data_IF_441533686991
#
_entry.id   IF_441533686991
#
_cell.length_a   1.000
_cell.length_b   1.000
_cell.length_c   1.000
_cell.angle_alpha   90.00
_cell.angle_beta   90.00
_cell.angle_gamma   90.00
#
_symmetry.space_group_name_H-M   'P 1'
#
loop_
_entity.id
_entity.type
_entity.pdbx_description
1 polymer ?
#
# COMPACT_ATOMS: atom_id res chain seq x y z
N UNK A 1 -1.92 -12.06 10.40
CA UNK A 1 -1.25 -12.59 9.39
C UNK A 1 -0.45 -11.59 8.37
N UNK A 2 -1.70 -10.98 7.49
CA UNK A 2 -1.35 -9.85 6.60
C UNK A 2 -0.22 -8.89 7.41
N UNK A 3 -0.46 -8.28 9.05
CA UNK A 3 0.03 -7.91 9.32
C UNK A 3 1.57 -7.78 9.53
N UNK A 4 2.27 -9.09 9.36
CA UNK A 4 3.33 -10.01 9.36
C UNK A 4 3.83 -10.39 8.27
N UNK A 5 3.50 -9.85 7.06
CA UNK A 5 4.32 -9.94 5.56
C UNK A 5 5.56 -9.19 5.55
N UNK A 6 6.35 -9.81 5.00
CA UNK A 6 7.23 -9.07 4.01
C UNK A 6 7.28 -8.21 3.14
N UNK A 7 6.33 -9.18 2.53
CA UNK A 7 6.52 -8.86 0.73
C UNK A 7 4.84 -9.34 0.03
N UNK A 8 4.80 -9.03 -1.05
CA UNK A 8 3.85 -10.90 -1.79
C UNK A 8 4.04 -10.90 -2.99
N UNK A 9 3.18 -11.60 -3.70
CA UNK A 9 3.76 -11.16 -5.05
C UNK A 9 2.72 -11.56 -5.77
N UNK A 10 2.24 -10.73 -6.94
CA UNK A 10 1.04 -10.19 -7.48
C UNK A 10 0.42 -11.62 -8.29
N UNK A 11 -0.51 -12.02 -8.04
CA UNK A 11 -0.96 -13.33 -8.98
C UNK A 11 -1.43 -12.76 -10.81
N UNK A 12 -1.73 -11.89 -10.60
CA UNK A 12 -2.24 -11.08 -11.88
C UNK A 12 -0.96 -11.28 -12.67
N UNK A 13 0.10 -10.73 -12.37
CA UNK A 13 1.66 -10.75 -13.03
C UNK A 13 1.97 -11.99 -13.61
N UNK A 14 1.60 -13.31 -13.11
CA UNK A 14 1.60 -14.76 -13.38
C UNK A 14 1.09 -15.36 -14.59
N UNK A 15 2.15 -15.27 -15.92
CA UNK A 15 1.65 -15.02 -17.20
C UNK A 15 1.25 -16.69 -17.17
N UNK A 16 1.92 -17.38 -16.78
CA UNK A 16 1.88 -19.68 -16.85
C UNK A 16 2.26 -19.91 -15.35
N UNK A 17 1.69 -21.21 -15.42
CA UNK A 17 1.98 -22.12 -14.42
C UNK A 17 2.11 -22.92 -14.92
N UNK A 18 3.60 -23.79 -14.93
CA UNK A 18 4.15 -24.85 -15.48
C UNK A 18 5.00 -26.10 -14.89
N UNK A 19 5.17 -26.95 -15.59
CA UNK A 19 6.01 -27.87 -14.43
C UNK A 19 7.23 -27.09 -14.97
N UNK A 20 8.43 -27.38 -14.18
CA UNK A 20 10.07 -27.24 -14.02
C UNK A 20 10.24 -27.36 -15.95
N UNK A 21 11.13 -26.90 -16.04
CA UNK A 21 12.22 -26.90 -17.35
C UNK A 21 13.60 -26.32 -17.26
N UNK A 22 14.71 -27.48 -16.78
CA UNK A 22 15.58 -27.23 -17.00
C UNK A 22 16.67 -26.30 -18.27
N UNK A 23 17.76 -25.58 -18.19
CA UNK A 23 17.69 -24.86 -19.28
C UNK A 23 16.52 -23.42 -19.43
N UNK A 24 15.86 -22.94 -18.78
CA UNK A 24 14.99 -22.33 -18.90
C UNK A 24 15.70 -20.85 -18.58
N UNK A 25 16.43 -20.82 -17.65
CA UNK A 25 17.37 -19.52 -17.42
C UNK A 25 18.46 -20.10 -16.76
N UNK A 26 19.47 -18.78 -16.80
CA UNK A 26 20.73 -18.91 -16.72
C UNK A 26 21.23 -19.61 -15.00
N UNK A 27 20.33 -19.55 -14.30
CA UNK A 27 20.26 -20.61 -13.04
C UNK A 27 20.63 -21.42 -12.66
N UNK A 28 20.38 -22.12 -14.57
CA UNK A 28 19.94 -24.07 -13.71
C UNK A 28 21.04 -24.19 -14.11
N UNK A 29 22.12 -23.20 -14.74
CA UNK A 29 23.56 -24.25 -14.98
C UNK A 29 24.16 -24.62 -13.43
N UNK A 30 23.61 -24.05 -12.29
CA UNK A 30 23.94 -24.05 -10.96
C UNK A 30 23.21 -25.00 -9.97
N UNK A 31 22.26 -25.80 -10.87
CA UNK A 31 20.88 -26.43 -9.93
C UNK A 31 21.26 -27.71 -10.15
N UNK A 32 21.76 -28.86 -9.40
CA UNK A 32 21.72 -30.11 -9.14
C UNK A 32 20.66 -30.64 -9.08
N UNK A 33 20.50 -31.87 -9.37
CA UNK A 33 19.16 -32.25 -9.04
C UNK A 33 18.95 -32.88 -8.23
N UNK A 34 18.24 -32.66 -6.85
CA UNK A 34 18.00 -33.63 -5.36
C UNK A 34 16.95 -33.20 -4.79
N UNK A 35 17.23 -34.12 -3.67
CA UNK A 35 15.71 -33.52 -2.70
C UNK A 35 15.94 -32.80 -1.43
N UNK A 36 17.22 -32.33 -0.92
CA UNK A 36 17.76 -31.52 -0.09
C UNK A 36 17.09 -30.40 0.63
N UNK A 37 15.73 -30.28 0.33
CA UNK A 37 14.70 -29.20 0.35
C UNK A 37 13.81 -29.77 2.52
N UNK A 38 14.29 -29.14 2.78
CA UNK A 38 13.60 -29.30 4.34
C UNK A 38 12.80 -28.78 4.60
N UNK A 39 11.74 -29.32 4.49
CA UNK A 39 10.25 -28.98 4.46
C UNK A 39 9.90 -28.92 6.23
N UNK A 40 10.74 -29.46 6.88
CA UNK A 40 10.18 -30.04 8.16
C UNK A 40 11.42 -28.74 9.39
N UNK A 41 11.46 -27.37 9.06
CA UNK A 41 11.69 -26.69 10.32
C UNK A 41 10.93 -27.25 11.74
N UNK A 42 11.42 -27.61 12.48
CA UNK A 42 10.92 -28.52 13.73
C UNK A 42 10.56 -27.94 14.41
N UNK A 43 10.92 -26.60 14.58
CA UNK A 43 10.59 -25.23 15.82
C UNK A 43 10.02 -23.86 14.82
N UNK A 44 8.60 -24.08 15.03
CA UNK A 44 7.59 -23.00 15.18
C UNK A 44 7.93 -21.72 15.92
N UNK A 45 9.22 -21.89 16.82
CA UNK A 45 9.74 -21.07 18.23
C UNK A 45 10.67 -20.55 17.17
N UNK A 46 11.59 -20.98 16.12
CA UNK A 46 12.64 -20.54 15.39
C UNK A 46 12.10 -18.92 14.39
N UNK A 47 11.57 -19.77 13.49
CA UNK A 47 10.51 -18.98 12.35
C UNK A 47 9.98 -17.88 12.95
N UNK A 48 9.68 -17.85 14.70
CA UNK A 48 9.07 -16.29 14.89
C UNK A 48 10.21 -15.80 15.34
N UNK A 49 11.32 -15.43 15.69
CA UNK A 49 12.22 -14.87 15.94
C UNK A 49 13.51 -15.02 15.53
N UNK A 50 13.58 -15.40 13.55
CA UNK A 50 14.15 -15.35 12.86
C UNK A 50 14.27 -14.09 12.30
N UNK A 51 15.18 -13.04 13.50
CA UNK A 51 15.32 -11.50 12.89
C UNK A 51 16.56 -11.34 11.72
N UNK A 52 16.74 -12.66 11.61
CA UNK A 52 18.47 -13.00 10.47
C UNK A 52 17.14 -13.00 8.91
N UNK A 53 17.40 -11.89 8.26
CA UNK A 53 16.96 -11.34 7.17
C UNK A 53 18.31 -12.09 6.01
N UNK A 54 18.50 -13.19 6.70
CA UNK A 54 19.49 -13.86 5.22
C UNK A 54 18.31 -14.78 4.80
N UNK A 55 19.28 -14.66 3.34
CA UNK A 55 18.34 -15.26 1.91
C UNK A 55 18.09 -17.05 2.97
N UNK A 56 16.69 -16.96 3.11
CA UNK A 56 16.19 -18.65 3.78
C UNK A 56 15.86 -19.24 2.82
N UNK A 57 16.34 -21.01 2.92
CA UNK A 57 15.77 -21.49 1.67
C UNK A 57 17.37 -21.04 0.18
N UNK A 58 17.88 -20.89 0.51
CA UNK A 58 18.97 -21.33 -0.84
C UNK A 58 19.39 -22.82 -1.06
N UNK A 59 19.08 -23.43 -1.64
CA UNK A 59 19.34 -25.06 -1.78
C UNK A 59 20.04 -24.96 -3.26
N UNK A 60 20.95 -25.19 -3.19
CA UNK A 60 21.89 -26.12 -4.83
C UNK A 60 20.81 -27.64 -5.54
N UNK A 61 20.26 -27.92 -4.79
CA UNK A 61 19.45 -28.85 -5.37
C UNK A 61 18.21 -29.28 -5.49
N UNK A 62 17.29 -29.32 -6.50
CA UNK A 62 16.09 -29.58 -6.49
C UNK A 62 15.39 -30.97 -7.01
N UNK A 63 14.28 -31.17 -6.88
CA UNK A 63 13.55 -32.35 -7.68
C UNK A 63 12.81 -31.89 -8.58
N UNK A 64 12.82 -32.01 -9.60
CA UNK A 64 12.18 -31.75 -10.65
C UNK A 64 10.76 -32.22 -10.74
N UNK A 65 11.00 -33.25 -10.24
CA UNK A 65 9.62 -33.94 -10.30
C UNK A 65 8.24 -33.56 -9.24
N UNK A 66 8.94 -32.74 -8.35
CA UNK A 66 8.17 -31.83 -7.52
C UNK A 66 8.11 -30.33 -7.47
N UNK A 67 9.13 -30.02 -8.18
CA UNK A 67 8.94 -28.75 -8.50
C UNK A 67 8.35 -28.27 -9.83
N UNK A 68 7.55 -26.79 -9.26
CA UNK A 68 7.05 -26.17 -10.32
C UNK A 68 7.57 -24.62 -10.53
N UNK A 69 6.73 -24.01 -11.98
CA UNK A 69 7.11 -22.75 -11.98
C UNK A 69 5.83 -21.72 -12.28
N UNK A 70 6.19 -20.55 -11.75
CA UNK A 70 5.44 -19.77 -11.91
C UNK A 70 6.20 -18.46 -13.09
N UNK A 71 5.65 -18.62 -14.36
CA UNK A 71 6.45 -17.81 -15.23
C UNK A 71 5.71 -16.29 -15.18
N UNK A 72 6.61 -15.73 -14.89
CA UNK A 72 5.77 -14.09 -14.91
C UNK A 72 5.46 -13.22 -16.22
N UNK A 73 5.17 -12.13 -16.37
CA UNK A 73 4.36 -11.27 -17.28
C UNK A 73 5.54 -10.64 -17.65
N UNK A 74 6.50 -10.26 -16.95
CA UNK A 74 8.06 -9.71 -17.16
C UNK A 74 9.02 -10.81 -17.55
N UNK A 75 8.90 -11.94 -17.76
CA UNK A 75 9.52 -13.36 -18.00
C UNK A 75 10.35 -13.84 -17.47
N UNK A 76 10.38 -12.98 -15.97
CA UNK A 76 10.63 -13.86 -14.58
C UNK A 76 10.50 -15.13 -14.27
N UNK A 77 11.06 -16.19 -13.59
CA UNK A 77 10.61 -17.40 -13.40
C UNK A 77 10.57 -16.99 -11.54
N UNK A 78 9.54 -17.64 -11.04
CA UNK A 78 9.09 -18.23 -9.67
C UNK A 78 9.78 -19.67 -9.85
N UNK A 79 10.46 -20.49 -8.88
CA UNK A 79 10.10 -21.84 -8.32
C UNK A 79 9.59 -22.54 -7.04
N UNK A 80 8.56 -23.28 -7.25
CA UNK A 80 8.14 -23.75 -6.07
C UNK A 80 8.45 -25.09 -5.89
N UNK A 81 8.83 -26.01 -4.91
CA UNK A 81 9.01 -27.37 -4.84
C UNK A 81 7.85 -27.67 -3.73
N UNK A 82 6.96 -28.65 -4.55
CA UNK A 82 6.39 -29.25 -3.31
C UNK A 82 6.61 -30.57 -2.24
N UNK A 83 6.22 -30.48 -1.09
CA UNK A 83 6.66 -31.78 -0.38
C UNK A 83 6.94 -33.17 -1.26
N UNK A 84 4.95 -33.39 -2.11
CA UNK A 84 5.58 -34.74 -3.13
C UNK A 84 4.68 -34.36 -4.32
N UNK A 85 4.68 -35.32 -5.14
CA UNK A 85 4.18 -35.14 -6.85
C UNK A 85 2.63 -34.69 -6.60
N UNK A 86 1.89 -35.40 -5.73
CA UNK A 86 0.11 -34.46 -5.56
C UNK A 86 -0.26 -33.50 -5.24
N UNK A 87 0.42 -33.18 -4.40
CA UNK A 87 0.59 -31.68 -3.50
C UNK A 87 0.91 -30.46 -5.08
N UNK A 88 2.44 -31.25 -6.23
CA UNK A 88 2.35 -30.06 -6.81
C UNK A 88 1.11 -30.13 -7.66
N UNK A 89 0.66 -30.99 -8.26
CA UNK A 89 -0.64 -31.37 -9.03
C UNK A 89 -1.61 -30.51 -8.68
N UNK A 90 -1.81 -30.07 -7.22
CA UNK A 90 -3.01 -29.84 -6.31
C UNK A 90 -2.28 -28.23 -6.76
N UNK A 91 -1.40 -27.83 -6.26
CA UNK A 91 -1.29 -26.80 -6.12
C UNK A 91 -1.29 -25.78 -7.38
N UNK A 92 -0.84 -26.21 -8.46
CA UNK A 92 -0.61 -26.06 -9.99
C UNK A 92 -1.98 -25.96 -10.42
N UNK A 93 -2.82 -26.73 -9.67
CA UNK A 93 -4.41 -26.64 -10.54
C UNK A 93 -5.15 -25.64 -9.73
N UNK A 94 -4.66 -25.14 -8.30
CA UNK A 94 -5.50 -24.05 -7.98
C UNK A 94 -4.74 -23.22 -8.44
N UNK A 95 -3.62 -23.07 -8.21
CA UNK A 95 -2.92 -21.85 -8.77
C UNK A 95 -3.31 -21.09 -9.73
N UNK A 96 -3.81 -21.74 -10.92
CA UNK A 96 -4.03 -21.68 -12.31
C UNK A 96 -5.48 -20.86 -12.24
N UNK A 97 -6.65 -21.94 -11.47
CA UNK A 97 -7.59 -21.51 -10.86
C UNK A 97 -7.75 -20.12 -10.62
N UNK A 98 -7.09 -19.45 -9.45
CA UNK A 98 -6.41 -18.74 -9.15
C UNK A 98 -6.11 -17.37 -9.81
N UNK A 99 -5.04 -17.92 -10.66
CA UNK A 99 -4.27 -16.77 -11.69
C UNK A 99 -5.91 -15.97 -12.60
N UNK A 100 -6.35 -16.88 -13.30
CA UNK A 100 -7.48 -16.84 -13.96
C UNK A 100 -8.60 -15.92 -13.51
N UNK A 101 -8.99 -16.63 -11.93
CA UNK A 101 -10.17 -15.78 -11.46
C UNK A 101 -9.71 -13.87 -10.86
N UNK A 102 -8.21 -13.99 -10.48
CA UNK A 102 -8.44 -12.43 -10.22
C UNK A 102 -7.44 -11.83 -11.42
N UNK A 103 -7.39 -12.53 -12.36
CA UNK A 103 -7.51 -11.45 -13.95
C UNK A 103 -8.54 -11.00 -14.09
N UNK A 104 -9.71 -11.92 -14.11
CA UNK A 104 -10.41 -11.72 -14.72
C UNK A 104 -11.60 -10.86 -13.57
N UNK A 105 -11.27 -11.13 -12.36
CA UNK A 105 -12.03 -10.25 -11.55
C UNK A 105 -11.47 -8.64 -11.62
N UNK A 106 -9.98 -8.59 -11.36
CA UNK A 106 -9.03 -7.49 -11.84
C UNK A 106 -10.11 -6.47 -12.94
N UNK A 107 -9.97 -6.97 -14.18
CA UNK A 107 -10.74 -6.88 -15.64
C UNK A 107 -12.00 -6.39 -15.45
N UNK A 108 -12.47 -7.20 -14.36
CA UNK A 108 -14.24 -6.56 -14.22
C UNK A 108 -14.41 -5.29 -13.42
N UNK A 109 -13.29 -5.45 -12.73
CA UNK A 109 -13.86 -4.34 -11.61
C UNK A 109 -12.74 -3.20 -12.31
N UNK A 110 -12.16 -2.70 -12.84
CA UNK A 110 -11.67 -2.03 -14.33
C UNK A 110 -12.41 -1.77 -15.43
N UNK A 111 -13.30 -2.89 -16.02
CA UNK A 111 -14.60 -2.56 -16.99
C UNK A 111 -15.63 -1.97 -16.20
N UNK A 112 -16.35 -2.39 -14.70
CA UNK A 112 -17.36 -1.17 -14.29
C UNK A 112 -16.94 -0.02 -14.07
N UNK A 113 -15.90 0.00 -13.46
CA UNK A 113 -15.29 1.67 -13.38
C UNK A 113 -15.17 2.32 -14.10
N UNK A 114 -15.03 1.75 -15.85
CA UNK A 114 -15.21 2.51 -16.97
C UNK A 114 -16.11 2.53 -17.73
N UNK A 115 -17.42 1.92 -17.38
CA UNK A 115 -18.50 1.76 -17.53
C UNK A 115 -19.46 2.77 -16.45
N UNK A 116 -19.16 2.60 -15.09
CA UNK A 116 -20.14 4.15 -14.82
C UNK A 116 -19.40 5.37 -15.37
N UNK A 117 -17.83 5.28 -15.45
CA UNK A 117 -17.41 7.08 -16.17
C UNK A 117 -18.51 7.06 -17.57
N UNK A 118 -18.49 6.34 -18.14
CA UNK A 118 -18.75 6.43 -19.27
C UNK A 118 -20.45 6.90 -19.34
N UNK A 119 -20.86 6.09 -18.68
CA UNK A 119 -22.59 6.50 -18.20
C UNK A 119 -22.96 7.90 -17.92
N UNK A 120 -22.02 8.26 -16.69
CA UNK A 120 -21.88 9.65 -16.32
C UNK A 120 -21.69 10.89 -17.18
N UNK A 121 -20.59 10.78 -18.35
CA UNK A 121 -19.98 10.94 -19.03
C UNK A 121 -21.40 11.43 -20.10
N UNK A 122 -22.18 10.50 -20.51
CA UNK A 122 -23.21 10.64 -21.19
C UNK A 122 -24.45 11.59 -20.90
N UNK A 123 -24.67 10.89 -19.11
CA UNK A 123 -25.98 11.66 -18.49
C UNK A 123 -25.46 13.33 -18.40
N UNK A 124 -24.58 13.70 -18.05
CA UNK A 124 -23.87 14.90 -18.00
C UNK A 124 -23.57 15.84 -19.22
N UNK A 125 -23.88 14.89 -20.29
CA UNK A 125 -23.78 15.56 -21.53
C UNK A 125 -22.00 16.36 -21.53
N UNK A 126 -20.84 15.47 -21.02
CA UNK A 126 -19.46 16.42 -20.93
C UNK A 126 -18.68 15.50 -21.53
N UNK A 127 -17.68 15.90 -21.87
CA UNK A 127 -16.20 15.19 -22.59
C UNK A 127 -15.56 14.89 -21.17
N UNK A 128 -14.29 14.00 -21.60
CA UNK A 128 -13.61 13.67 -20.38
C UNK A 128 -12.80 15.05 -20.12
N UNK A 129 -12.67 15.69 -21.15
CA UNK A 129 -11.72 17.42 -20.45
C UNK A 129 -12.63 17.96 -19.15
N UNK A 130 -13.94 17.69 -19.73
CA UNK A 130 -14.68 18.71 -18.67
C UNK A 130 -15.32 18.21 -17.43
N UNK A 131 -15.05 16.74 -17.70
CA UNK A 131 -15.16 16.01 -16.55
C UNK A 131 -14.14 16.52 -15.19
N UNK A 132 -12.66 16.59 -15.33
CA UNK A 132 -11.98 17.45 -14.57
C UNK A 132 -12.17 18.47 -13.88
N UNK A 133 -13.25 19.38 -14.65
CA UNK A 133 -13.31 20.85 -14.39
C UNK A 133 -14.61 20.67 -13.20
N UNK A 134 -15.86 19.94 -13.95
CA UNK A 134 -16.91 19.46 -12.90
C UNK A 134 -17.20 18.88 -12.16
N UNK A 135 -16.31 17.71 -11.98
CA UNK A 135 -15.41 16.53 -10.58
C UNK A 135 -14.94 16.94 -9.68
N UNK A 136 -14.78 18.56 -10.24
CA UNK A 136 -13.85 19.76 -8.78
C UNK A 136 -14.58 20.32 -8.51
N UNK A 137 -14.96 21.33 -9.32
CA UNK A 137 -15.70 22.81 -9.03
C UNK A 137 -17.31 22.48 -8.74
N UNK A 138 -18.02 21.75 -9.69
CA UNK A 138 -19.23 22.00 -9.88
C UNK A 138 -19.90 21.40 -8.41
N UNK A 139 -21.28 21.93 -8.22
CA UNK A 139 -21.83 22.32 -6.76
C UNK A 139 -22.74 20.49 -6.98
N UNK A 140 -22.51 20.02 -5.99
CA UNK A 140 -23.37 18.16 -5.82
C UNK A 140 -24.68 18.44 -6.22
N UNK A 141 -25.58 19.66 -6.20
CA UNK A 141 -27.29 19.86 -6.70
C UNK A 141 -27.09 20.00 -8.32
N UNK A 142 -25.92 20.08 -8.93
CA UNK A 142 -25.98 20.10 -10.25
C UNK A 142 -25.69 18.68 -10.97
N UNK A 143 -24.87 17.94 -10.11
CA UNK A 143 -24.73 16.74 -10.38
C UNK A 143 -25.24 15.08 -10.08
N UNK A 144 -26.02 15.26 -8.75
CA UNK A 144 -26.31 14.59 -8.21
C UNK A 144 -27.54 13.94 -9.16
N UNK A 145 -28.40 14.34 -9.68
CA UNK A 145 -29.68 14.61 -9.77
C UNK A 145 -29.63 13.50 -11.55
N UNK A 146 -28.24 13.56 -12.13
CA UNK A 146 -27.87 13.45 -13.76
C UNK A 146 -26.66 12.04 -13.33
N UNK A 147 -25.79 11.92 -12.24
CA UNK A 147 -24.87 11.33 -12.38
C UNK A 147 -25.49 9.22 -11.85
N UNK A 148 -24.84 8.74 -11.98
CA UNK A 148 -25.09 7.09 -11.40
C UNK A 148 -23.97 7.29 -10.32
N UNK A 149 -24.26 5.94 -9.48
CA UNK A 149 -23.00 5.81 -8.61
C UNK A 149 -23.08 3.83 -8.56
N UNK A 150 -22.05 3.11 -8.61
CA UNK A 150 -22.42 1.45 -9.12
C UNK A 150 -22.21 1.26 -7.33
N UNK A 151 -23.07 0.35 -6.73
CA UNK A 151 -23.31 -0.23 -5.32
C UNK A 151 -22.01 -1.15 -5.50
N UNK A 152 -21.60 -1.97 -6.69
CA UNK A 152 -20.84 -3.33 -6.63
C UNK A 152 -19.05 -2.39 -6.52
N UNK A 153 -19.24 -1.51 -7.19
CA UNK A 153 -17.81 -0.41 -7.26
C UNK A 153 -17.70 0.20 -5.88
N UNK A 154 -17.87 0.31 -4.30
CA UNK A 154 -18.35 0.90 -3.22
C UNK A 154 -18.69 -0.37 -2.30
N UNK A 155 -17.98 -1.31 -2.52
CA UNK A 155 -17.94 -2.63 -1.64
C UNK A 155 -17.45 -2.85 -0.38
N UNK A 156 -17.44 -1.27 0.31
CA UNK A 156 -16.75 -1.11 1.78
C UNK A 156 -17.53 -1.79 2.93
N UNK A 157 -17.74 -2.97 3.54
CA UNK A 157 -18.21 -3.47 4.59
C UNK A 157 -17.69 -2.56 5.91
N UNK A 158 -18.05 -1.37 6.00
CA UNK A 158 -17.51 -0.86 7.40
C UNK A 158 -17.90 -1.15 9.06
N UNK A 159 -18.60 -2.10 9.11
CA UNK A 159 -18.67 -3.11 9.96
C UNK A 159 -18.77 -4.14 10.67
N UNK A 160 -18.25 -4.86 9.27
CA UNK A 160 -18.23 -6.49 9.67
C UNK A 160 -16.54 -7.18 9.71
N UNK A 161 -15.38 -6.15 9.42
CA UNK A 161 -14.69 -6.65 8.56
C UNK A 161 -14.67 -7.73 7.86
N UNK A 162 -15.59 -7.88 6.80
CA UNK A 162 -15.85 -8.39 6.01
C UNK A 162 -15.02 -9.35 4.88
N UNK A 163 -13.94 -8.80 4.50
CA UNK A 163 -12.60 -8.78 3.78
C UNK A 163 -11.38 -8.50 4.80
N UNK A 164 -10.24 -9.55 4.39
CA UNK A 164 -9.18 -9.05 4.81
C UNK A 164 -8.12 -7.83 4.35
N UNK A 165 -8.26 -8.04 2.95
CA UNK A 165 -7.97 -6.59 2.11
C UNK A 165 -9.26 -6.06 1.71
N UNK A 166 -9.04 -4.75 2.36
CA UNK A 166 -10.26 -3.49 1.94
C UNK A 166 -10.26 -3.10 0.80
N UNK A 167 -9.06 -2.68 0.49
CA UNK A 167 -8.45 -2.19 -0.64
C UNK A 167 -6.69 -2.39 -1.26
N UNK A 168 -6.85 -2.72 -2.37
CA UNK A 168 -5.08 -2.56 -2.69
C UNK A 168 -5.33 -2.14 -4.36
N UNK A 169 -4.05 -1.45 -4.27
CA UNK A 169 -3.75 -1.05 -5.72
C UNK A 169 -2.60 -0.17 -5.47
N UNK A 170 -1.93 0.54 -7.14
CA UNK A 170 -0.50 1.30 -7.09
C UNK A 170 -0.94 3.02 -6.74
N UNK A 171 -0.22 3.15 -5.95
CA UNK A 171 -0.43 5.02 -5.16
C UNK A 171 1.27 5.51 -5.92
N UNK A 172 1.43 7.06 -5.78
CA UNK A 172 2.44 7.34 -5.82
C UNK A 172 2.88 8.06 -4.09
N UNK A 173 3.74 7.72 -3.60
CA UNK A 173 4.08 8.08 -2.14
C UNK A 173 4.96 8.68 -2.31
N UNK A 174 4.80 10.19 -1.69
CA UNK A 174 6.20 11.19 -1.29
C UNK A 174 6.16 11.11 0.24
N UNK A 175 7.15 10.38 1.03
CA UNK A 175 7.02 10.22 2.79
C UNK A 175 7.78 11.93 3.42
N UNK A 176 7.73 12.54 2.34
CA UNK A 176 8.54 13.97 2.95
C UNK A 176 8.18 15.15 2.33
N UNK A 177 7.28 16.36 2.72
CA UNK A 177 7.21 17.38 1.73
C UNK A 177 8.35 17.91 0.53
N UNK A 178 9.52 17.80 0.74
CA UNK A 178 10.64 18.02 -0.06
C UNK A 178 11.42 16.55 -0.58
N UNK A 179 10.64 15.73 -0.84
CA UNK A 179 10.58 14.27 -1.52
C UNK A 179 10.01 14.16 -2.45
N UNK A 180 10.54 13.73 -3.55
CA UNK A 180 10.15 13.11 -4.68
C UNK A 180 8.69 11.99 -4.44
N UNK A 181 7.94 11.89 -5.41
CA UNK A 181 7.41 11.00 -5.75
C UNK A 181 7.45 9.80 -6.03
N UNK A 182 7.54 8.77 -5.01
CA UNK A 182 7.59 6.86 -5.56
C UNK A 182 6.85 5.76 -5.53
N UNK A 183 6.51 5.41 -7.16
CA UNK A 183 5.61 4.40 -6.70
C UNK A 183 5.18 3.19 -6.54
N UNK A 184 4.25 3.27 -5.64
CA UNK A 184 4.26 2.01 -4.40
C UNK A 184 3.09 1.13 -4.48
N UNK A 185 2.93 0.06 -4.17
CA UNK A 185 1.76 -0.98 -4.23
C UNK A 185 1.31 -0.77 -2.80
N UNK A 186 0.02 -0.35 -2.18
CA UNK A 186 -0.52 0.03 -1.41
C UNK A 186 -2.17 -1.06 -1.11
N UNK A 187 -1.85 -1.45 0.03
CA UNK A 187 -2.68 -2.39 0.66
C UNK A 187 -3.84 -1.96 1.96
N UNK A 188 -4.65 -1.44 1.93
CA UNK A 188 -5.59 -1.18 3.28
C UNK A 188 -5.88 -2.48 4.07
N UNK A 189 -5.61 -2.67 5.16
CA UNK A 189 -6.25 -4.08 5.50
C UNK A 189 -5.85 -3.83 7.34
N UNK A 190 -7.53 -4.19 8.04
CA UNK A 190 -7.37 -4.52 9.64
C UNK A 190 -6.54 -3.20 10.01
N UNK A 191 -6.99 -1.34 9.93
CA UNK A 191 -6.76 -0.36 10.33
C UNK A 191 -5.31 0.01 9.75
N UNK A 192 -4.89 -0.70 9.18
CA UNK A 192 -3.36 -0.52 8.96
C UNK A 192 -3.36 -0.02 6.92
N UNK A 193 -2.54 1.18 6.59
CA UNK A 193 -2.24 1.14 5.49
C UNK A 193 -0.66 0.44 5.43
N UNK A 194 -0.82 -0.66 4.32
CA UNK A 194 0.90 -1.49 4.23
C UNK A 194 0.93 -1.18 2.99
N UNK A 195 2.66 -0.44 3.22
CA UNK A 195 3.16 -0.36 1.41
C UNK A 195 4.33 -1.08 1.41
N UNK A 196 4.55 -1.24 0.26
CA UNK A 196 5.08 -2.03 -0.78
C UNK A 196 5.99 -1.40 -1.85
N UNK A 197 6.67 -1.50 -2.01
CA UNK A 197 7.72 -1.11 -2.87
C UNK A 197 7.20 -1.70 -4.91
N UNK A 198 7.24 -0.94 -5.48
CA UNK A 198 6.80 -1.57 -6.78
C UNK A 198 8.01 -1.36 -7.44
N UNK A 199 8.97 -0.59 -7.22
CA UNK A 199 10.00 -0.64 -8.92
C UNK A 199 11.46 -0.81 -7.71
N UNK A 200 12.62 -1.39 -8.18
CA UNK A 200 13.95 -1.66 -7.66
C UNK A 200 14.57 -1.24 -8.97
N UNK A 201 15.53 -0.06 -8.40
CA UNK A 201 16.63 0.59 -9.04
C UNK A 201 18.08 0.28 -8.56
N UNK A 202 18.90 -0.27 -9.52
CA UNK A 202 20.55 0.29 -9.19
C UNK A 202 20.67 1.42 -9.01
N UNK A 203 21.86 1.36 -8.26
CA UNK A 203 22.81 2.49 -7.75
C UNK A 203 22.87 3.38 -9.72
N UNK A 204 23.02 3.14 -9.81
CA UNK A 204 22.72 4.06 -11.92
C UNK A 204 21.41 4.62 -11.91
N UNK A 205 20.34 4.11 -11.05
CA UNK A 205 19.07 4.57 -11.33
C UNK A 205 17.95 3.76 -12.57
N UNK A 206 18.94 2.61 -13.27
CA UNK A 206 17.84 1.85 -14.02
C UNK A 206 17.05 0.92 -12.99
N UNK A 207 15.53 0.91 -13.70
CA UNK A 207 14.52 -0.08 -13.32
C UNK A 207 14.99 -1.12 -13.82
N UNK A 208 14.88 -2.38 -12.42
CA UNK A 208 15.46 -3.92 -12.72
C UNK A 208 14.27 -4.19 -12.36
N UNK A 209 14.15 -5.13 -13.13
CA UNK A 209 13.16 -6.16 -13.19
C UNK A 209 12.69 -6.81 -11.97
N UNK A 210 11.91 -7.46 -11.32
CA UNK A 210 11.81 -7.86 -10.26
C UNK A 210 10.02 -9.12 -10.48
N UNK A 211 9.91 -9.83 -8.98
CA UNK A 211 9.20 -10.46 -8.77
C UNK A 211 8.14 -10.58 -7.92
N UNK A 212 8.91 -9.65 -6.73
CA UNK A 212 8.16 -9.90 -5.94
C UNK A 212 7.74 -7.85 -5.45
N UNK A 213 7.10 -7.79 -4.11
CA UNK A 213 6.94 -6.99 -3.89
C UNK A 213 7.00 -6.51 -2.62
N UNK A 214 8.18 -5.91 -2.19
CA UNK A 214 8.99 -6.09 -0.25
C UNK A 214 8.20 -4.95 0.17
N UNK A 215 7.63 -5.24 1.37
CA UNK A 215 7.12 -4.13 2.52
C UNK A 215 7.99 -3.07 2.45
N UNK A 216 7.50 -1.64 2.58
CA UNK A 216 8.72 -0.85 3.16
C UNK A 216 8.30 -0.08 4.74
N UNK A 217 6.54 -0.06 4.51
CA UNK A 217 6.52 0.54 6.03
C UNK A 217 4.75 -0.17 6.25
N UNK A 218 4.65 0.40 7.28
CA UNK A 218 2.91 0.62 7.25
C UNK A 218 2.67 1.47 8.37
N UNK A 219 1.18 2.33 7.95
CA UNK A 219 0.63 3.09 8.75
C UNK A 219 -0.39 3.09 9.45
N UNK A 220 -0.53 2.92 10.81
CA UNK A 220 -1.44 2.90 11.38
C UNK A 220 -2.39 4.01 11.89
N UNK A 221 -3.98 3.61 11.14
CA UNK A 221 -4.62 4.76 10.42
C UNK A 221 -5.58 5.62 12.11
N UNK A 222 -5.21 4.51 13.31
CA UNK A 222 -5.92 5.16 14.84
C UNK A 222 -5.37 6.96 15.08
N UNK A 223 -6.40 7.90 15.17
CA UNK A 223 -5.66 8.90 15.26
C UNK A 223 -5.03 10.16 14.37
N UNK A 224 -5.35 9.15 12.89
CA UNK A 224 -5.17 9.85 11.64
C UNK A 224 -6.17 11.14 11.26
N UNK A 225 -5.80 11.92 10.69
CA UNK A 225 -6.76 12.52 10.29
C UNK A 225 -6.14 12.51 8.57
N UNK A 226 -7.43 12.76 7.72
CA UNK A 226 -7.37 12.73 5.98
C UNK A 226 -7.99 13.98 5.28
N UNK A 227 -7.07 14.45 4.84
CA UNK A 227 -7.57 15.28 3.68
C UNK A 227 -7.30 15.03 2.11
N UNK A 228 -7.79 15.72 0.93
CA UNK A 228 -7.80 15.67 -0.42
C UNK A 228 -8.28 16.77 -0.70
N UNK A 229 -7.87 16.96 -2.46
CA UNK A 229 -8.30 17.45 -3.29
C UNK A 229 -7.15 18.91 -3.38
N UNK A 230 -7.85 20.46 -3.39
CA UNK A 230 -7.10 21.43 -3.29
C UNK A 230 -6.57 21.53 -2.35
N UNK A 231 -6.83 21.21 -0.93
CA UNK A 231 -6.09 21.25 0.30
C UNK A 231 -5.03 20.88 0.04
N UNK A 232 -4.41 19.58 -0.51
CA UNK A 232 -3.35 19.31 -0.51
C UNK A 232 -2.28 19.98 -1.41
N UNK A 233 -2.96 21.12 -1.99
CA UNK A 233 -1.84 21.79 -3.18
C UNK A 233 -0.64 22.86 -2.38
N UNK A 234 -0.75 22.99 -1.14
CA UNK A 234 0.59 23.36 -0.59
C UNK A 234 1.60 22.19 -0.19
N UNK A 235 1.30 21.00 -0.38
CA UNK A 235 2.28 19.47 0.07
C UNK A 235 3.15 19.35 -1.35
N UNK A 236 2.21 20.04 -2.54
CA UNK A 236 2.85 19.69 -3.97
C UNK A 236 3.79 21.13 -4.00
N UNK A 237 5.19 20.97 -4.30
CA UNK A 237 6.15 21.71 -3.59
C UNK A 237 6.23 22.11 -5.70
N UNK A 238 5.90 21.39 -5.91
CA UNK A 238 6.53 21.59 -7.62
C UNK A 238 4.94 21.34 -8.16
N UNK A 239 4.07 22.64 -8.65
CA UNK A 239 3.10 22.63 -9.43
C UNK A 239 4.01 22.69 -10.65
N UNK A 240 3.45 21.74 -11.40
CA UNK A 240 3.84 21.36 -13.14
C UNK A 240 4.05 22.99 -13.51
N UNK A 241 5.11 23.51 -14.01
CA UNK A 241 4.81 24.91 -14.41
C UNK A 241 5.07 24.89 -16.28
N UNK A 242 4.22 23.28 -16.98
CA UNK A 242 4.31 23.03 -17.75
C UNK A 242 3.07 23.90 -18.70
N UNK A 243 3.86 25.30 -18.79
CA UNK A 243 2.65 25.94 -19.82
C UNK A 243 1.99 25.84 -20.52
N UNK A 244 0.78 24.70 -21.08
CA UNK A 244 0.03 24.69 -22.16
C UNK A 244 -0.37 25.87 -23.21
N UNK A 245 0.15 26.31 -23.56
CA UNK A 245 -0.18 27.32 -24.74
C UNK A 245 -1.35 26.98 -25.50
N UNK A 246 -2.14 25.83 -25.93
CA UNK A 246 -2.80 25.48 -26.19
C UNK A 246 -4.23 25.48 -24.84
N UNK A 247 -4.13 24.90 -23.64
CA UNK A 247 -4.78 25.26 -22.55
C UNK A 247 -4.38 26.27 -21.57
N UNK A 248 -4.48 27.39 -21.90
CA UNK A 248 -4.50 28.36 -20.89
C UNK A 248 -5.39 28.19 -19.22
N UNK A 249 -4.62 27.91 -18.03
CA UNK A 249 -5.56 27.51 -17.29
C UNK A 249 -5.84 26.56 -16.54
N UNK A 250 -5.14 25.49 -17.65
CA UNK A 250 -5.07 24.00 -16.79
C UNK A 250 -3.79 23.37 -16.86
N UNK A 251 -3.41 22.62 -15.99
CA UNK A 251 -1.74 22.80 -15.76
C UNK A 251 -1.22 20.92 -15.51
N UNK A 252 -2.62 20.40 -15.61
CA UNK A 252 -2.21 18.87 -16.03
C UNK A 252 -2.67 18.35 -17.55
N UNK A 253 -1.24 17.96 -17.99
CA UNK A 253 -1.04 17.15 -19.07
C UNK A 253 -2.33 15.87 -19.08
N UNK A 254 -3.14 15.69 -20.42
CA UNK A 254 -3.54 13.78 -20.42
C UNK A 254 -2.61 13.15 -20.27
N UNK A 255 -3.14 11.64 -19.25
CA UNK A 255 -2.34 10.66 -19.36
C UNK A 255 -3.16 9.36 -19.51
N UNK A 256 -2.47 8.54 -20.25
CA UNK A 256 -2.64 7.23 -20.37
C UNK A 256 -2.31 6.82 -20.00
N UNK A 257 -2.94 5.72 -18.73
CA UNK A 257 -2.09 4.84 -18.27
C UNK A 257 -2.11 3.10 -19.65
N UNK A 258 -0.99 2.64 -20.30
CA UNK A 258 -1.66 1.40 -20.96
C UNK A 258 -1.72 0.50 -20.30
N UNK A 259 -1.31 -0.10 -19.27
CA UNK A 259 -1.69 -0.97 -18.33
C UNK A 259 -3.21 -1.38 -18.29
N UNK A 260 -4.18 -0.98 -18.14
CA UNK A 260 -5.23 -1.14 -17.89
C UNK A 260 -6.23 -0.48 -19.49
N UNK A 261 -5.37 1.09 -19.68
CA UNK A 261 -6.52 1.92 -20.67
C UNK A 261 -7.32 3.09 -20.00
N UNK A 262 -6.74 3.46 -18.90
CA UNK A 262 -6.97 4.60 -18.36
C UNK A 262 -6.48 5.80 -18.22
N UNK A 263 -8.08 6.79 -18.45
CA UNK A 263 -7.23 7.83 -19.17
C UNK A 263 -7.59 8.96 -18.01
N UNK A 264 -6.88 10.33 -17.71
CA UNK A 264 -7.05 11.36 -16.89
C UNK A 264 -5.73 12.81 -17.08
N UNK A 265 -7.18 13.61 -17.32
CA UNK A 265 -7.16 15.23 -17.53
C UNK A 265 -7.03 15.96 -16.08
N UNK A 266 -6.74 15.22 -14.96
CA UNK A 266 -6.95 15.59 -13.47
C UNK A 266 -5.64 16.30 -13.17
N UNK A 267 -6.09 17.73 -12.37
CA UNK A 267 -4.83 18.34 -12.07
C UNK A 267 -4.53 17.14 -10.14
N UNK A 268 -3.18 17.95 -9.99
CA UNK A 268 -2.50 17.01 -9.40
C UNK A 268 -2.44 17.37 -7.64
N UNK A 269 -3.43 18.39 -7.39
CA UNK A 269 -4.13 18.35 -6.06
C UNK A 269 -5.41 17.79 -5.94
N UNK A 270 -5.95 17.32 -7.38
CA UNK A 270 -7.21 16.75 -7.89
C UNK A 270 -7.26 15.15 -7.26
N UNK A 271 -5.30 14.94 -7.93
CA UNK A 271 -5.64 13.26 -7.87
C UNK A 271 -4.89 12.72 -6.12
N UNK A 272 -4.31 14.09 -5.76
CA UNK A 272 -3.76 13.68 -4.27
C UNK A 272 -4.65 13.85 -3.00
N UNK A 273 -3.92 13.07 -2.34
CA UNK A 273 -5.03 13.05 -0.38
C UNK A 273 -3.50 13.03 0.39
N UNK A 274 -4.02 12.85 1.86
CA UNK A 274 -2.56 13.35 2.69
C UNK A 274 -3.54 12.32 3.98
N UNK A 275 -2.29 11.66 4.35
CA UNK A 275 -2.63 10.84 5.81
C UNK A 275 -1.63 11.77 6.43
N UNK A 276 -2.31 12.70 7.63
CA UNK A 276 -1.94 13.30 8.84
C UNK A 276 -1.89 12.72 9.98
N UNK A 277 -1.02 12.46 10.91
CA UNK A 277 -1.02 11.59 11.86
C UNK A 277 -0.51 13.15 12.90
N UNK A 278 -1.10 13.31 14.50
CA UNK A 278 -1.17 14.11 15.24
C UNK A 278 -0.01 14.01 15.92
N UNK A 279 0.85 12.88 16.50
CA UNK A 279 1.78 13.11 17.46
C UNK A 279 2.26 11.61 17.37
N UNK A 280 3.20 10.73 16.97
CA UNK A 280 3.39 9.31 17.59
C UNK A 280 5.16 9.05 16.87
N UNK A 281 5.65 8.38 18.16
CA UNK A 281 7.10 8.13 17.72
C UNK A 281 7.67 6.60 16.94
N UNK A 282 6.39 6.24 15.81
CA UNK A 282 7.35 5.01 15.10
C UNK A 282 6.26 5.38 13.94
N UNK A 283 6.43 5.84 13.28
CA UNK A 283 5.81 5.76 11.44
C UNK A 283 6.36 4.68 10.82
N UNK A 284 7.31 4.10 11.14
CA UNK A 284 8.30 3.17 10.32
C UNK A 284 8.82 2.31 10.94
N UNK A 285 8.54 1.55 11.95
CA UNK A 285 9.02 -0.02 12.45
C UNK A 285 8.60 -1.27 11.86
N UNK A 286 9.18 -0.93 10.58
CA UNK A 286 9.56 -1.96 9.63
C UNK A 286 10.97 -1.90 9.25
N UNK A 287 11.76 -2.77 9.69
CA UNK A 287 13.46 -3.11 9.44
C UNK A 287 13.80 -2.37 8.30
N UNK A 288 14.36 -1.41 8.07
CA UNK A 288 15.39 -0.93 7.16
C UNK A 288 14.33 -0.74 5.53
N UNK A 289 13.71 0.63 5.77
CA UNK A 289 13.51 1.71 4.56
C UNK A 289 14.44 3.06 4.83
N UNK A 290 15.47 3.57 4.00
CA UNK A 290 16.40 4.37 4.61
C UNK A 290 16.01 6.32 5.03
N UNK A 291 14.68 5.88 5.45
CA UNK A 291 14.07 7.54 5.42
C UNK A 291 14.48 7.84 7.45
N UNK A 292 14.84 6.93 8.19
CA UNK A 292 14.60 7.14 9.74
C UNK A 292 16.65 6.85 9.70
N UNK A 293 17.50 6.68 9.08
CA UNK A 293 19.10 6.58 9.89
C UNK A 293 19.64 8.00 10.20
N UNK A 294 18.47 8.83 10.11
CA UNK A 294 19.14 10.67 10.76
C UNK A 294 18.57 10.84 12.39
N UNK A 295 18.01 9.80 12.41
CA UNK A 295 17.06 9.90 14.28
C UNK A 295 17.50 9.25 15.16
N UNK A 296 18.34 8.12 14.57
CA UNK A 296 19.07 6.91 15.14
C UNK A 296 20.56 6.97 15.97
N UNK A 297 21.47 8.06 15.18
CA UNK A 297 22.34 8.23 16.06
C UNK A 297 21.76 9.26 16.97
N UNK A 298 21.08 10.09 17.14
CA UNK A 298 20.90 11.12 17.97
C UNK A 298 20.04 10.40 19.23
N UNK A 299 19.53 9.22 19.23
CA UNK A 299 18.71 8.48 19.94
C UNK A 299 19.80 7.65 21.02
N UNK A 300 20.52 6.86 20.20
CA UNK A 300 21.69 6.68 20.76
C UNK A 300 22.46 7.28 21.51
N UNK A 301 23.17 8.33 21.29
CA UNK A 301 23.71 8.91 22.46
C UNK A 301 22.82 9.53 23.95
N UNK A 302 21.42 10.06 23.65
CA UNK A 302 20.67 9.94 24.74
C UNK A 302 20.76 8.51 25.59
N UNK A 303 20.67 7.51 25.13
CA UNK A 303 20.69 6.50 25.87
C UNK A 303 21.53 5.59 26.81
N UNK A 304 22.74 6.28 26.31
CA UNK A 304 24.44 5.85 26.90
C UNK A 304 24.41 6.68 28.24
N UNK A 305 24.11 8.19 28.20
CA UNK A 305 24.03 9.07 29.24
C UNK A 305 23.30 8.35 30.48
N UNK A 306 22.26 7.75 30.42
CA UNK A 306 21.47 7.53 30.99
C UNK A 306 22.17 5.93 32.55
N UNK A 307 23.27 5.10 31.86
CA UNK A 307 23.57 4.47 32.04
C UNK A 307 24.38 4.63 33.49
N UNK A 308 24.87 5.43 33.40
CA UNK A 308 26.11 5.98 34.34
C UNK A 308 25.24 7.04 35.29
N UNK A 309 24.46 6.55 36.08
CA UNK A 309 24.12 7.27 37.83
C UNK A 309 23.25 6.71 38.42
N UNK A 310 23.89 6.13 39.57
CA UNK A 310 23.37 5.24 40.24
C UNK A 310 21.86 5.40 41.20
N UNK A 311 21.27 4.20 41.42
CA UNK A 311 20.93 3.88 42.79
C UNK A 311 19.64 5.07 42.90
N UNK A 312 18.08 4.53 43.26
CA UNK A 312 17.23 4.38 44.47
C UNK A 312 15.97 4.20 43.79
N UNK A 313 14.68 3.43 43.82
CA UNK A 313 13.67 3.49 44.43
C UNK A 313 12.59 2.65 43.66
N UNK A 314 12.42 1.71 44.07
CA UNK A 314 11.31 0.87 43.89
C UNK A 314 9.95 1.26 44.09
N UNK A 315 9.17 2.02 42.81
CA UNK A 315 7.75 2.39 43.33
C UNK A 315 7.09 1.57 42.06
N UNK A 316 6.47 1.08 41.92
CA UNK A 316 5.11 0.85 41.41
C UNK A 316 4.46 1.51 41.06
N UNK A 317 4.33 2.27 39.58
CA UNK A 317 3.12 3.20 39.28
C UNK A 317 2.48 2.33 37.89
N UNK A 318 1.57 2.22 37.89
CA UNK A 318 -0.13 2.12 37.43
C UNK A 318 0.27 3.20 35.90
N UNK A 319 0.32 2.91 35.47
CA UNK A 319 0.60 3.76 34.02
C UNK A 319 -0.98 4.48 33.60
N UNK A 320 -1.28 5.38 34.42
CA UNK A 320 -2.32 5.77 33.50
C UNK A 320 -2.08 6.25 32.01
N UNK A 321 -2.40 5.48 31.19
CA UNK A 321 -2.20 6.09 29.78
C UNK A 321 -2.73 7.13 28.80
N UNK A 322 -2.89 8.16 29.96
CA UNK A 322 -3.07 9.44 29.54
C UNK A 322 -2.33 9.75 28.01
N UNK A 323 -3.19 9.69 26.58
CA UNK A 323 -2.96 10.10 25.01
C UNK A 323 -3.14 11.84 25.27
N UNK A 324 -2.10 12.44 25.33
CA UNK A 324 -1.99 13.67 24.90
C UNK A 324 -2.46 14.14 23.56
N UNK A 325 -4.15 14.10 23.31
CA UNK A 325 -4.43 14.48 22.08
C UNK A 325 -3.65 15.61 21.50
N UNK A 326 -2.92 15.77 20.32
CA UNK A 326 -2.08 16.77 19.95
C UNK A 326 -2.90 18.09 19.30
N UNK A 327 -3.06 19.24 19.67
CA UNK A 327 -3.79 20.43 18.93
C UNK A 327 -3.79 20.34 17.49
N UNK A 328 -4.65 20.89 16.84
CA UNK A 328 -4.65 21.28 15.61
C UNK A 328 -4.14 22.67 15.07
N UNK A 329 -2.53 22.33 14.59
CA UNK A 329 -1.91 23.38 14.53
C UNK A 329 -0.58 23.08 14.96
N UNK A 330 -0.07 21.55 15.33
CA UNK A 330 1.48 21.12 15.93
C UNK A 330 2.07 20.64 14.59
N UNK A 331 3.53 20.51 14.77
CA UNK A 331 4.21 19.94 13.33
C UNK A 331 3.98 18.58 13.52
N UNK A 332 2.66 18.05 13.05
CA UNK A 332 2.80 16.43 13.19
C UNK A 332 3.41 16.15 11.52
N UNK A 333 2.91 14.65 11.73
CA UNK A 333 3.91 14.25 10.08
C UNK A 333 2.90 13.92 9.42
N UNK A 334 3.13 14.12 8.07
CA UNK A 334 2.24 14.08 7.04
C UNK A 334 3.08 13.27 5.79
N UNK A 335 1.99 12.26 5.40
CA UNK A 335 2.08 11.40 4.16
C UNK A 335 1.41 11.55 2.63
N UNK A 336 2.05 11.84 1.74
CA UNK A 336 1.53 12.51 0.10
C UNK A 336 1.28 11.29 -0.40
N UNK A 337 -0.15 10.75 -1.17
CA UNK A 337 0.09 9.75 -1.50
C UNK A 337 -0.72 10.70 -2.97
N UNK A 338 -0.79 9.88 -4.04
CA UNK A 338 -1.18 10.60 -5.32
C UNK A 338 -1.68 8.99 -6.04
N UNK A 339 -2.60 9.15 -6.24
CA UNK A 339 -3.44 8.19 -7.37
C UNK A 339 -3.40 8.97 -9.11
N UNK A 340 -4.22 7.88 -9.94
CA UNK A 340 -4.32 7.80 -11.13
C UNK A 340 -4.69 8.93 -11.60
N UNK A 341 -5.84 9.07 -10.92
CA UNK A 341 -7.04 9.94 -11.50
C UNK A 341 -7.80 10.34 -9.73
N UNK A 342 -8.66 11.43 -10.39
CA UNK A 342 -9.69 11.98 -9.36
C UNK A 342 -10.49 11.00 -8.56
N UNK A 343 -11.27 9.86 -9.30
CA UNK A 343 -12.04 9.21 -9.71
C UNK A 343 -11.33 7.82 -8.31
N UNK A 344 -9.87 7.66 -8.59
CA UNK A 344 -9.64 6.71 -7.46
C UNK A 344 -8.93 7.21 -6.54
N UNK A 345 -8.42 8.32 -6.22
CA UNK A 345 -8.36 9.17 -5.29
C UNK A 345 -9.76 9.01 -4.20
N UNK A 346 -10.75 8.91 -4.93
CA UNK A 346 -11.66 9.42 -4.33
C UNK A 346 -12.30 7.93 -3.45
N UNK A 347 -12.21 6.68 -4.06
CA UNK A 347 -12.26 5.76 -3.60
C UNK A 347 -10.84 5.23 -2.67
N UNK A 348 -10.06 5.51 -2.60
CA UNK A 348 -9.09 5.85 -1.26
C UNK A 348 -9.57 6.08 -0.40
N UNK A 349 -10.08 7.63 -0.25
CA UNK A 349 -10.55 8.70 0.73
C UNK A 349 -11.74 7.72 1.29
N UNK A 350 -12.42 7.20 0.44
CA UNK A 350 -13.74 6.65 0.97
C UNK A 350 -13.31 5.30 2.18
N UNK A 351 -12.06 4.35 1.11
CA UNK A 351 -11.89 3.20 1.81
C UNK A 351 -11.30 3.47 3.16
N UNK A 352 -10.38 4.69 3.08
CA UNK A 352 -9.60 4.69 4.38
C UNK A 352 -10.67 5.77 5.67
N UNK A 353 -11.45 6.71 4.91
CA UNK A 353 -12.22 7.22 6.23
C UNK A 353 -13.27 6.47 6.91
N UNK A 354 -13.28 5.53 5.81
CA UNK A 354 -14.49 3.92 6.72
C UNK A 354 -13.75 3.34 8.07
N UNK A 355 -12.68 3.15 7.33
CA UNK A 355 -11.80 2.11 8.13
C UNK A 355 -11.38 3.23 9.44
N UNK A 356 -11.24 4.28 9.43
CA UNK A 356 -10.83 5.61 10.52
C UNK A 356 -11.58 5.93 11.31
N UNK A 357 -12.68 6.02 10.92
CA UNK A 357 -14.18 5.80 11.53
C UNK A 357 -14.43 4.52 12.99
N UNK A 358 -14.16 3.25 11.77
CA UNK A 358 -14.35 2.13 12.26
C UNK A 358 -13.31 1.83 13.46
N UNK A 359 -11.79 2.79 13.39
CA UNK A 359 -11.38 2.60 14.82
C UNK A 359 -11.58 3.62 15.78
N UNK A 360 -12.34 4.45 15.46
CA UNK A 360 -12.16 5.64 16.19
C UNK A 360 -14.06 5.50 16.95
N UNK A 361 -14.71 4.24 16.84
CA UNK A 361 -15.74 4.13 17.11
C UNK A 361 -15.14 2.39 18.26
N UNK A 362 -14.33 1.68 17.86
CA UNK A 362 -13.46 0.52 18.71
C UNK A 362 -12.82 1.17 20.01
N UNK A 363 -11.95 2.33 19.66
CA UNK A 363 -11.58 3.15 21.02
C UNK A 363 -12.58 3.81 21.65
N UNK A 364 -13.85 4.55 21.32
CA UNK A 364 -14.55 4.88 22.01
C UNK A 364 -15.20 3.59 22.93
N UNK A 365 -15.50 2.63 22.48
CA UNK A 365 -16.05 1.61 23.08
C UNK A 365 -15.53 1.06 24.03
N UNK A 366 -13.99 0.95 23.69
CA UNK A 366 -13.09 0.44 24.51
C UNK A 366 -12.28 1.10 25.54
N UNK A 367 -12.80 2.99 25.72
CA UNK A 367 -12.60 3.67 26.60
C UNK A 367 -13.79 3.80 27.35
N UNK A 368 -14.02 3.04 28.48
CA UNK A 368 -15.11 2.87 29.70
C UNK A 368 -14.10 4.69 29.95
N UNK A 369 -15.18 5.49 30.39
CA UNK A 369 -15.09 6.91 31.10
C UNK A 369 -13.48 7.55 31.28
N UNK A 370 -12.78 7.50 30.48
CA UNK A 370 -11.65 8.69 29.68
C UNK A 370 -12.27 9.86 29.67
N UNK A 371 -12.35 10.70 30.73
CA UNK A 371 -12.78 12.20 30.69
C UNK A 371 -11.87 13.07 29.94
N UNK A 372 -12.76 13.49 29.13
CA UNK A 372 -11.38 14.55 28.41
C UNK A 372 -11.30 15.72 28.81
N UNK A 373 -10.56 16.41 29.66
CA UNK A 373 -10.10 17.34 30.00
C UNK A 373 -9.52 18.32 28.91
N UNK A 374 -10.33 19.21 28.65
CA UNK A 374 -10.04 20.17 27.65
C UNK A 374 -9.06 21.77 28.87
N UNK A 375 -7.57 21.90 28.61
CA UNK A 375 -7.28 22.54 29.82
C UNK A 375 -8.05 24.15 29.31
N UNK A 376 -8.76 24.61 29.93
CA UNK A 376 -8.85 26.24 29.92
C UNK A 376 -7.83 26.87 30.00
N UNK A 377 -7.30 27.88 29.67
CA UNK A 377 -6.70 28.84 29.64
C UNK A 377 -7.07 29.78 30.62
N UNK A 378 -6.69 30.35 31.56
CA UNK A 378 -7.11 31.13 32.16
C UNK A 378 -5.57 32.35 31.86
#
# INVERSE_FOLDING_TARGET
MLMGCDGFINLCDVKKVRKMHRGAVPADENLAEGSDVEFNTADEAEVGNNTSRQDDGATSEVDDARTFELLMTNGLVVRLQAYDEQAKKAWMKRLRELVKYWRLRKKEDMDLFKSVRQQNLEALQIDERAEAMVGSFAQRWEISGHSVASAEMYHLCGIARCRTIHMAGLLFRKPRRHTTFTRCYVVLSQGHLLIFRDTLRKGSGRKVVHVHHERIGSVDLRGCYLYSGVLTENDLLYQNRTFDSNAPGTHALPRIHLEDGWTSTDEDAMTTFVVWHATSRSWFRSSQHVDDVRSSEASSDRDKAAEQGGVKGRGYKTKSKLTRVSQLGTTGRSVVFKARSRAERDHWVMGLQVEIERLAVEEGEGSGEGVRLVGEEE
#
